data_IF_722073905647
#
_entry.id   IF_722073905647
#
_cell.length_a   1.000
_cell.length_b   1.000
_cell.length_c   1.000
_cell.angle_alpha   90.00
_cell.angle_beta   90.00
_cell.angle_gamma   90.00
#
_symmetry.space_group_name_H-M   'P 1'
#
loop_
_entity.id
_entity.type
_entity.pdbx_description
1 polymer ?
#
# COMPACT_ATOMS: atom_id res chain seq x y z
N UNK A 1 0.95 43.69 -14.69
CA UNK A 1 0.80 42.65 -12.93
C UNK A 1 -0.46 42.04 -12.91
N UNK A 2 0.18 40.51 -12.61
CA UNK A 2 -0.48 39.57 -11.78
C UNK A 2 -0.25 38.46 -12.44
N UNK A 3 1.19 37.87 -12.17
CA UNK A 3 1.20 36.44 -11.79
C UNK A 3 0.32 35.61 -10.89
N UNK A 4 -0.27 34.59 -12.06
CA UNK A 4 -1.11 33.75 -10.83
C UNK A 4 0.18 32.27 -10.45
N UNK A 5 0.48 33.07 -8.99
CA UNK A 5 1.09 31.92 -8.21
C UNK A 5 0.77 30.26 -8.31
N UNK A 6 1.24 29.77 -8.72
CA UNK A 6 0.93 28.37 -9.03
C UNK A 6 1.26 27.75 -7.41
N UNK A 7 0.25 27.40 -6.82
CA UNK A 7 0.28 26.45 -5.42
C UNK A 7 0.87 25.17 -5.94
N UNK A 8 1.89 25.41 -4.86
CA UNK A 8 3.17 23.91 -5.08
C UNK A 8 2.94 23.71 -3.51
N UNK A 9 1.98 22.55 -3.84
CA UNK A 9 1.67 21.51 -2.55
C UNK A 9 2.13 20.45 -3.23
N UNK A 10 2.59 19.54 -2.23
CA UNK A 10 3.66 18.28 -2.39
C UNK A 10 3.37 17.07 -1.15
N UNK A 11 2.49 16.47 -1.64
CA UNK A 11 2.16 15.12 -0.89
C UNK A 11 3.39 13.76 -0.85
N UNK A 12 3.88 13.25 0.53
CA UNK A 12 4.18 12.32 0.32
C UNK A 12 3.88 11.27 0.88
N UNK A 13 3.02 10.18 0.39
CA UNK A 13 2.91 8.80 0.85
C UNK A 13 4.58 8.38 1.94
N UNK A 14 3.66 8.02 3.37
CA UNK A 14 4.60 7.52 4.21
C UNK A 14 5.31 5.81 3.95
N UNK A 15 5.25 5.40 2.74
CA UNK A 15 6.15 4.19 2.41
C UNK A 15 6.81 5.20 1.26
N UNK A 16 7.18 6.55 0.85
CA UNK A 16 7.68 6.90 0.10
C UNK A 16 8.70 7.71 1.20
N UNK A 17 8.42 7.79 2.33
CA UNK A 17 9.55 8.69 2.97
C UNK A 17 10.12 7.42 4.00
N UNK A 18 9.75 6.19 4.12
CA UNK A 18 9.95 4.76 4.76
C UNK A 18 10.30 4.26 4.04
N UNK A 19 11.64 3.70 2.99
CA UNK A 19 11.62 2.70 2.22
C UNK A 19 12.24 1.97 3.20
N UNK A 20 11.32 1.14 3.36
CA UNK A 20 11.67 -0.62 4.25
C UNK A 20 12.65 -1.29 3.09
N UNK A 21 13.65 -2.04 4.19
CA UNK A 21 14.88 -2.96 3.71
C UNK A 21 14.18 -4.59 3.03
N UNK A 22 14.73 -4.38 1.81
CA UNK A 22 14.47 -5.64 0.77
C UNK A 22 15.70 -6.36 1.00
N UNK A 23 16.04 -7.57 1.30
CA UNK A 23 14.69 -8.80 1.43
C UNK A 23 13.88 -8.92 2.80
N UNK A 24 14.50 -8.07 3.84
CA UNK A 24 14.27 -8.46 5.13
C UNK A 24 12.68 -8.21 5.45
N UNK A 25 12.22 -7.02 5.08
CA UNK A 25 10.68 -7.02 5.00
C UNK A 25 9.56 -7.38 4.54
N UNK A 26 10.15 -7.94 3.55
CA UNK A 26 9.37 -8.92 2.44
C UNK A 26 9.22 -10.18 3.37
N UNK A 27 10.03 -10.87 3.63
CA UNK A 27 10.75 -12.03 4.41
C UNK A 27 9.71 -12.21 5.79
N UNK A 28 9.61 -10.90 6.20
CA UNK A 28 8.98 -10.90 7.64
C UNK A 28 7.57 -11.29 7.18
N UNK A 29 7.14 -10.36 6.48
CA UNK A 29 5.58 -10.16 6.19
C UNK A 29 5.21 -11.67 5.36
N UNK A 30 6.29 -12.38 4.24
CA UNK A 30 5.94 -13.73 4.10
C UNK A 30 5.63 -14.33 5.01
N UNK A 31 6.54 -15.17 6.27
CA UNK A 31 6.21 -15.96 7.53
C UNK A 31 5.12 -15.50 8.53
N UNK A 32 5.20 -14.42 8.55
CA UNK A 32 3.64 -13.94 9.29
C UNK A 32 2.37 -14.11 8.44
N UNK A 33 2.38 -14.11 7.09
CA UNK A 33 1.34 -14.53 6.08
C UNK A 33 1.13 -15.98 6.07
N UNK A 34 1.96 -16.97 6.22
CA UNK A 34 2.00 -18.42 6.23
C UNK A 34 1.64 -18.99 7.77
N UNK A 35 2.32 -18.17 8.80
CA UNK A 35 1.43 -18.49 10.02
C UNK A 35 -0.23 -18.39 10.06
N UNK A 36 -0.18 -17.20 9.44
CA UNK A 36 -1.99 -17.01 9.48
C UNK A 36 -2.36 -17.95 8.61
N UNK A 37 -2.04 -18.28 7.70
CA UNK A 37 -2.76 -19.65 6.50
C UNK A 37 -3.03 -20.64 7.18
N UNK A 38 -2.15 -21.13 7.73
CA UNK A 38 -1.84 -22.35 8.76
C UNK A 38 -2.86 -22.83 10.04
N UNK A 39 -2.66 -20.94 10.72
CA UNK A 39 -3.82 -20.74 11.83
C UNK A 39 -5.24 -20.96 11.53
N UNK A 40 -5.88 -20.77 9.81
CA UNK A 40 -6.95 -20.87 9.48
C UNK A 40 -7.53 -22.13 8.76
N UNK A 41 -6.37 -23.01 8.89
CA UNK A 41 -6.83 -24.15 8.71
C UNK A 41 -5.80 -25.27 7.10
N UNK A 42 -5.28 -23.90 6.72
CA UNK A 42 -3.90 -25.36 5.85
C UNK A 42 -3.08 -25.74 6.24
N UNK A 43 -2.46 -26.76 5.52
CA UNK A 43 -1.57 -27.51 5.85
C UNK A 43 -0.25 -26.75 6.51
N UNK A 44 -0.06 -27.77 7.12
CA UNK A 44 1.53 -27.47 8.44
C UNK A 44 2.57 -27.69 7.28
N UNK A 45 2.58 -28.14 6.11
CA UNK A 45 3.85 -28.06 5.72
C UNK A 45 4.29 -26.83 4.93
N UNK A 46 2.89 -25.61 4.95
CA UNK A 46 3.30 -24.24 4.70
C UNK A 46 4.28 -23.61 5.32
N UNK A 47 4.63 -24.03 6.72
CA UNK A 47 5.65 -23.38 7.59
C UNK A 47 7.07 -23.94 7.36
N UNK A 48 7.50 -24.64 6.33
CA UNK A 48 8.59 -25.09 5.58
C UNK A 48 8.73 -24.16 4.44
N UNK A 49 7.94 -23.26 4.53
CA UNK A 49 8.41 -22.20 2.99
C UNK A 49 9.54 -21.60 3.63
N UNK A 50 10.22 -21.13 2.29
CA UNK A 50 11.43 -19.95 3.06
C UNK A 50 11.21 -18.89 1.49
N UNK A 51 10.57 -17.64 2.01
CA UNK A 51 10.83 -16.41 0.95
C UNK A 51 11.97 -16.63 0.21
N UNK A 52 11.97 -16.92 -1.31
CA UNK A 52 12.91 -16.37 -2.55
C UNK A 52 12.63 -15.02 -2.83
N UNK A 53 13.38 -13.86 -2.67
CA UNK A 53 13.69 -12.52 -3.15
C UNK A 53 13.54 -12.80 -4.99
N UNK A 54 14.17 -13.67 -5.70
CA UNK A 54 14.86 -13.77 -6.97
C UNK A 54 13.87 -14.18 -7.96
N UNK A 55 12.66 -15.15 -7.33
CA UNK A 55 11.36 -14.92 -8.32
C UNK A 55 10.57 -14.01 -8.52
N UNK A 56 9.71 -12.93 -7.28
CA UNK A 56 8.78 -12.45 -7.57
C UNK A 56 9.67 -10.83 -7.85
N UNK A 57 8.63 -11.07 -9.40
CA UNK A 57 8.70 -9.20 -9.86
C UNK A 57 7.69 -8.32 -9.84
N UNK A 58 7.95 -7.34 -9.71
CA UNK A 58 6.49 -5.96 -9.41
C UNK A 58 5.55 -5.80 -10.73
N UNK A 59 4.60 -5.71 -10.89
CA UNK A 59 3.42 -5.50 -11.84
C UNK A 59 2.91 -7.26 -12.35
N UNK A 60 3.20 -8.07 -11.67
CA UNK A 60 2.74 -9.32 -12.21
C UNK A 60 1.20 -9.17 -12.12
N UNK A 61 0.74 -10.39 -13.21
CA UNK A 61 -1.26 -10.42 -12.51
C UNK A 61 -1.20 -11.81 -12.51
N UNK A 62 -1.75 -12.31 -11.29
CA UNK A 62 -2.31 -13.35 -11.17
C UNK A 62 -3.84 -13.81 -11.55
N UNK A 63 -3.97 -14.94 -12.39
CA UNK A 63 -5.09 -14.96 -13.37
C UNK A 63 -6.27 -16.00 -11.63
N UNK A 64 -6.55 -15.68 -11.36
CA UNK A 64 -7.84 -16.49 -10.27
C UNK A 64 -8.50 -17.36 -11.19
N UNK A 65 -8.73 -17.58 -11.91
CA UNK A 65 -9.30 -18.63 -12.87
C UNK A 65 -8.33 -20.00 -12.81
N UNK A 66 -7.12 -19.53 -13.41
CA UNK A 66 -6.27 -20.89 -13.56
C UNK A 66 -4.84 -20.93 -12.93
N UNK A 67 -4.78 -19.98 -11.67
CA UNK A 67 -4.12 -19.99 -10.72
C UNK A 67 -2.74 -19.60 -11.34
N UNK A 68 -2.71 -18.74 -12.93
CA UNK A 68 -1.31 -18.48 -13.21
C UNK A 68 -0.92 -16.93 -12.74
N UNK A 69 1.07 -17.22 -12.74
CA UNK A 69 0.97 -15.81 -12.40
C UNK A 69 1.71 -15.31 -14.21
N UNK A 70 1.02 -14.04 -14.49
CA UNK A 70 1.50 -13.78 -15.85
C UNK A 70 1.98 -12.28 -15.75
N UNK A 71 3.14 -12.15 -16.67
CA UNK A 71 3.70 -10.79 -17.11
C UNK A 71 3.27 -10.71 -18.30
N UNK A 72 2.82 -9.53 -18.63
CA UNK A 72 1.68 -9.01 -19.53
C UNK A 72 2.37 -7.46 -19.88
N UNK A 73 2.17 -7.02 -21.29
CA UNK A 73 2.79 -5.87 -21.98
C UNK A 73 1.59 -5.10 -21.73
N UNK A 74 1.85 -3.44 -22.25
CA UNK A 74 0.93 -2.44 -22.40
C UNK A 74 -0.67 -3.05 -23.06
N UNK A 75 -0.42 -3.86 -23.77
CA UNK A 75 -1.79 -4.05 -24.24
C UNK A 75 -2.05 -4.94 -24.04
N UNK A 76 -1.63 -6.10 -23.07
CA UNK A 76 -2.39 -6.94 -22.20
C UNK A 76 -1.96 -8.67 -22.69
N UNK A 77 -0.94 -8.56 -23.63
CA UNK A 77 -0.36 -9.50 -24.56
C UNK A 77 0.31 -10.29 -23.09
N UNK A 78 0.45 -11.62 -23.06
CA UNK A 78 1.47 -12.22 -22.42
C UNK A 78 2.29 -12.64 -22.95
N UNK A 79 3.44 -12.28 -21.88
CA UNK A 79 4.78 -12.40 -22.41
C UNK A 79 5.55 -13.87 -21.22
N UNK A 80 5.15 -13.69 -20.33
CA UNK A 80 5.64 -15.00 -19.46
C UNK A 80 4.36 -15.31 -18.55
N UNK A 81 4.19 -16.38 -18.75
CA UNK A 81 3.05 -17.72 -17.91
C UNK A 81 3.43 -18.75 -17.34
N UNK A 82 3.52 -18.15 -15.51
CA UNK A 82 3.90 -19.63 -14.81
C UNK A 82 2.82 -20.09 -14.06
N UNK A 83 2.92 -21.00 -13.68
CA UNK A 83 1.73 -22.21 -13.16
C UNK A 83 2.45 -22.27 -11.61
N UNK A 84 2.45 -22.56 -10.63
CA UNK A 84 3.38 -22.40 -9.30
C UNK A 84 4.54 -22.10 -9.73
N UNK A 85 6.25 -22.88 -9.61
CA UNK A 85 7.24 -22.68 -10.63
C UNK A 85 7.38 -22.98 -11.86
N UNK A 86 6.26 -23.70 -12.45
CA UNK A 86 6.80 -24.18 -13.75
C UNK A 86 6.02 -23.30 -14.89
N UNK A 87 7.47 -22.45 -15.38
CA UNK A 87 7.33 -21.90 -16.41
C UNK A 87 7.18 -22.25 -17.88
N UNK A 88 5.00 -22.34 -17.95
CA UNK A 88 4.47 -22.61 -19.15
C UNK A 88 5.42 -22.15 -20.84
N UNK A 89 5.27 -22.75 -21.65
CA UNK A 89 5.84 -22.40 -22.80
C UNK A 89 4.56 -21.89 -24.04
N UNK A 90 4.80 -21.41 -24.95
CA UNK A 90 4.01 -20.76 -25.70
C UNK A 90 3.00 -21.90 -26.87
N UNK A 91 3.06 -22.89 -26.74
CA UNK A 91 1.69 -23.46 -26.75
C UNK A 91 0.66 -24.16 -26.01
N UNK A 92 1.68 -24.38 -24.98
CA UNK A 92 0.77 -24.89 -23.39
C UNK A 92 -0.19 -23.93 -23.39
N UNK A 93 0.50 -22.21 -23.22
CA UNK A 93 -0.18 -21.21 -22.91
C UNK A 93 -1.20 -21.09 -23.76
N UNK A 94 -1.41 -21.48 -24.54
CA UNK A 94 -2.38 -20.97 -25.84
C UNK A 94 -3.50 -22.19 -25.53
N UNK A 95 -3.57 -23.00 -25.17
CA UNK A 95 -4.43 -24.41 -24.68
C UNK A 95 -5.56 -23.40 -23.75
N UNK A 96 -4.89 -22.65 -22.41
CA UNK A 96 -5.38 -21.58 -21.58
C UNK A 96 -5.87 -20.33 -22.13
N UNK A 97 -5.14 -19.46 -23.23
CA UNK A 97 -4.84 -18.01 -23.53
C UNK A 97 -5.33 -18.67 -24.84
N UNK A 98 -6.18 -18.93 -26.22
CA UNK A 98 -5.62 -19.11 -26.96
C UNK A 98 -4.79 -17.93 -28.14
N UNK A 99 -5.72 -16.83 -27.50
CA UNK A 99 -4.77 -14.87 -28.21
C UNK A 99 -3.70 -14.30 -27.53
N UNK A 100 -3.37 -15.79 -26.03
CA UNK A 100 -2.10 -15.03 -25.25
C UNK A 100 -2.23 -13.75 -25.05
N UNK A 101 -3.57 -13.14 -24.74
CA UNK A 101 -4.28 -12.00 -24.51
C UNK A 101 -4.93 -12.05 -23.56
N UNK A 102 -5.15 -11.35 -22.34
CA UNK A 102 -5.59 -11.06 -21.55
C UNK A 102 -6.36 -9.43 -21.22
N UNK A 103 -7.70 -9.45 -21.03
CA UNK A 103 -8.87 -8.52 -20.53
C UNK A 103 -8.34 -8.09 -19.27
N UNK A 104 -7.35 -6.59 -19.11
CA UNK A 104 -6.68 -6.07 -17.64
C UNK A 104 -8.34 -5.85 -16.67
N UNK A 105 -9.05 -5.11 -17.84
CA UNK A 105 -9.90 -4.68 -17.30
C UNK A 105 -10.99 -5.76 -16.47
N UNK A 106 -10.95 -6.70 -16.67
CA UNK A 106 -11.79 -7.86 -16.06
C UNK A 106 -11.21 -7.69 -14.31
N UNK A 107 -11.18 -7.16 -13.80
CA UNK A 107 -10.77 -7.26 -12.44
C UNK A 107 -11.19 -8.39 -11.05
N UNK A 108 -12.60 -8.94 -11.78
CA UNK A 108 -12.76 -9.91 -10.84
C UNK A 108 -12.15 -11.31 -11.47
N UNK A 109 -11.62 -11.60 -12.80
CA UNK A 109 -10.87 -12.41 -12.51
C UNK A 109 -9.24 -12.44 -12.38
N UNK A 110 -8.66 -11.25 -13.41
CA UNK A 110 -7.09 -10.74 -13.09
C UNK A 110 -6.68 -9.89 -12.02
N UNK A 111 -5.93 -10.04 -11.41
CA UNK A 111 -4.97 -9.25 -9.93
C UNK A 111 -4.25 -8.43 -10.67
N UNK A 112 -3.84 -7.02 -10.34
CA UNK A 112 -2.58 -6.76 -11.09
C UNK A 112 -2.06 -6.83 -9.79
N UNK A 113 -0.71 -7.08 -9.24
CA UNK A 113 0.14 -7.23 -8.14
C UNK A 113 1.17 -5.75 -8.03
N UNK A 114 0.42 -4.84 -7.80
CA UNK A 114 1.55 -3.96 -8.56
C UNK A 114 1.78 -3.17 -7.03
N UNK A 115 2.18 -3.35 -6.70
CA UNK A 115 3.01 -2.47 -5.00
C UNK A 115 3.87 -3.55 -3.79
N UNK A 116 5.21 -2.97 -4.07
CA UNK A 116 5.90 -3.55 -3.02
C UNK A 116 5.55 -4.93 -2.31
N UNK A 117 4.25 -4.29 -1.60
CA UNK A 117 3.84 -5.39 -0.63
C UNK A 117 3.01 -6.38 -0.86
N UNK A 118 2.75 -6.52 -2.01
CA UNK A 118 2.56 -7.42 -3.01
C UNK A 118 3.59 -8.93 -3.30
N UNK A 119 5.10 -8.41 -3.16
CA UNK A 119 5.75 -9.21 -3.50
C UNK A 119 5.71 -10.81 -2.50
N UNK A 120 5.61 -10.42 -1.78
CA UNK A 120 4.86 -11.70 -0.56
C UNK A 120 4.11 -12.49 -1.03
N UNK A 121 3.33 -11.99 -1.63
CA UNK A 121 2.06 -12.72 -1.84
C UNK A 121 2.08 -13.33 -3.31
N UNK A 122 2.79 -12.66 -4.20
CA UNK A 122 3.35 -13.19 -5.05
C UNK A 122 3.92 -14.82 -4.98
N UNK A 123 5.03 -14.50 -4.66
CA UNK A 123 5.86 -15.41 -4.31
C UNK A 123 4.98 -16.60 -3.60
N UNK A 124 4.31 -16.57 -2.49
CA UNK A 124 3.18 -17.50 -2.00
C UNK A 124 2.34 -17.96 -2.52
N UNK A 125 1.70 -17.37 -3.65
CA UNK A 125 0.70 -18.08 -4.78
C UNK A 125 1.70 -18.85 -5.31
N UNK A 126 2.71 -18.58 -5.76
CA UNK A 126 3.37 -19.45 -6.38
C UNK A 126 3.27 -20.98 -6.37
N UNK A 127 3.94 -20.74 -4.71
CA UNK A 127 4.63 -21.38 -3.58
C UNK A 127 3.52 -22.63 -3.40
N UNK A 128 2.26 -22.26 -3.26
CA UNK A 128 0.84 -22.40 -2.98
C UNK A 128 0.67 -23.09 -3.57
N UNK A 129 0.29 -22.95 -5.44
CA UNK A 129 0.59 -23.89 -6.64
C UNK A 129 0.83 -24.88 -6.71
N UNK A 130 2.37 -24.61 -6.74
CA UNK A 130 3.48 -25.33 -6.68
C UNK A 130 3.17 -26.86 -5.45
N UNK A 131 3.11 -26.57 -4.17
CA UNK A 131 2.82 -27.51 -3.59
C UNK A 131 1.76 -28.48 -3.65
N UNK A 132 0.50 -27.38 -4.02
CA UNK A 132 -0.94 -28.19 -3.76
C UNK A 132 -0.63 -29.26 -4.97
N UNK A 133 0.20 -28.80 -6.63
CA UNK A 133 0.22 -29.90 -7.94
C UNK A 133 1.21 -30.60 -7.36
N UNK A 134 1.91 -30.75 -6.52
CA UNK A 134 3.46 -31.88 -6.17
C UNK A 134 2.50 -32.49 -5.47
N UNK A 135 1.78 -32.47 -4.39
CA UNK A 135 1.11 -33.07 -3.19
C UNK A 135 -0.09 -34.41 -3.64
N UNK A 136 0.46 -35.62 -3.47
CA UNK A 136 -0.27 -37.17 -4.15
C UNK A 136 -1.77 -36.78 -3.33
N UNK A 137 -1.71 -36.24 -1.87
CA UNK A 137 -3.44 -36.24 -1.92
C UNK A 137 -4.45 -35.63 -1.54
N UNK A 138 -3.78 -34.16 -2.74
CA UNK A 138 -4.66 -33.39 -3.84
C UNK A 138 -4.75 -33.94 -5.27
N UNK A 139 -5.76 -33.78 -5.95
CA UNK A 139 -6.34 -33.97 -6.65
C UNK A 139 -6.08 -32.67 -7.68
N UNK A 140 -5.21 -32.56 -9.03
CA UNK A 140 -5.03 -30.67 -9.58
C UNK A 140 -6.20 -30.68 -10.44
N UNK A 141 -7.14 -30.15 -11.03
CA UNK A 141 -8.08 -29.41 -11.60
C UNK A 141 -7.77 -28.50 -12.38
N UNK A 142 -8.81 -28.24 -13.70
CA UNK A 142 -8.15 -26.53 -14.06
C UNK A 142 -8.58 -25.96 -13.77
N UNK A 143 -8.99 -25.51 -12.76
CA UNK A 143 -9.26 -24.15 -11.85
C UNK A 143 -9.40 -24.35 -10.15
N UNK A 144 -9.03 -25.62 -9.85
CA UNK A 144 -8.27 -25.63 -8.69
C UNK A 144 -7.85 -27.03 -8.06
N UNK A 145 -7.63 -27.29 -6.88
CA UNK A 145 -7.52 -28.60 -6.12
C UNK A 145 -8.29 -29.39 -5.08
N UNK A 146 -8.74 -30.48 -5.46
CA UNK A 146 -9.56 -31.29 -4.75
C UNK A 146 -8.92 -32.21 -3.69
N UNK A 147 -9.50 -32.76 -2.34
CA UNK A 147 -9.31 -33.28 -1.35
C UNK A 147 -10.60 -33.86 -1.24
N UNK A 148 -10.41 -35.31 -1.54
CA UNK A 148 -11.90 -35.82 -0.75
C UNK A 148 -13.22 -34.92 -1.82
N UNK A 149 -13.95 -34.40 -0.76
CA UNK A 149 -15.38 -33.61 -1.51
C UNK A 149 -14.95 -32.55 -1.40
N UNK A 150 -13.76 -31.98 -0.58
CA UNK A 150 -13.57 -30.54 -0.88
C UNK A 150 -12.94 -30.33 -1.82
N UNK A 151 -12.96 -28.91 -2.72
CA UNK A 151 -12.93 -28.34 -3.44
C UNK A 151 -12.33 -27.00 -3.42
N UNK A 152 -11.34 -26.76 -3.83
CA UNK A 152 -10.23 -25.78 -3.69
C UNK A 152 -10.41 -24.54 -4.74
N UNK A 153 -10.78 -23.82 -5.10
CA UNK A 153 -10.68 -22.92 -6.41
C UNK A 153 -9.57 -21.96 -6.19
N UNK A 154 -8.96 -21.76 -7.46
CA UNK A 154 -7.54 -21.06 -6.99
C UNK A 154 -8.32 -19.12 -6.77
N UNK A 155 -9.03 -19.01 -7.28
CA UNK A 155 -9.58 -17.70 -6.40
C UNK A 155 -10.00 -17.92 -4.90
N UNK A 156 -9.93 -18.79 -4.52
CA UNK A 156 -11.03 -18.62 -3.17
C UNK A 156 -9.56 -18.80 -2.25
N UNK A 157 -8.86 -19.72 -2.92
CA UNK A 157 -7.08 -19.42 -2.48
C UNK A 157 -6.75 -18.32 -2.15
N UNK A 158 -6.49 -17.59 -3.67
CA UNK A 158 -6.44 -15.93 -3.81
C UNK A 158 -6.86 -15.23 -3.07
N UNK A 159 -8.07 -15.11 -2.55
CA UNK A 159 -8.77 -14.54 -1.74
C UNK A 159 -8.53 -15.12 0.27
N UNK A 160 -8.39 -16.05 0.37
CA UNK A 160 -7.81 -16.75 1.88
C UNK A 160 -6.26 -15.58 1.98
N UNK A 161 -5.36 -15.44 0.71
CA UNK A 161 -4.15 -15.21 0.92
C UNK A 161 -4.39 -13.33 0.88
N UNK A 162 -5.35 -12.65 0.19
CA UNK A 162 -5.15 -11.39 0.66
C UNK A 162 -5.91 -10.99 1.41
N UNK A 163 -6.52 -12.01 2.12
CA UNK A 163 -7.17 -11.58 3.98
C UNK A 163 -6.20 -11.87 4.93
N UNK A 164 -5.30 -13.00 4.33
CA UNK A 164 -4.45 -13.14 5.47
C UNK A 164 -3.10 -11.88 5.28
N UNK A 165 -2.63 -11.42 3.96
CA UNK A 165 -2.46 -10.21 4.17
C UNK A 165 -2.34 -8.64 4.53
N UNK A 166 -3.99 -8.61 4.62
CA UNK A 166 -4.71 -7.69 5.05
C UNK A 166 -5.09 -7.82 6.53
N UNK A 167 -4.95 -9.28 6.91
CA UNK A 167 -5.15 -9.51 8.60
C UNK A 167 -3.61 -9.12 9.12
N UNK A 168 -2.65 -9.46 8.49
CA UNK A 168 -1.06 -9.67 8.88
C UNK A 168 -0.73 -7.46 8.93
N UNK A 169 -1.30 -6.84 8.27
CA UNK A 169 -1.09 -5.25 8.23
C UNK A 169 -1.73 -4.82 8.70
N UNK A 170 -3.13 -5.28 9.13
CA UNK A 170 -4.07 -4.41 10.34
C UNK A 170 -4.48 -5.35 11.75
N UNK A 171 -4.62 -5.93 11.75
CA UNK A 171 -4.57 -6.95 13.18
C UNK A 171 -3.20 -7.84 13.46
N UNK A 172 -2.31 -8.31 12.76
CA UNK A 172 -1.23 -8.82 13.22
C UNK A 172 0.13 -8.05 13.28
N UNK A 173 1.03 -8.91 13.70
CA UNK A 173 2.38 -8.71 14.90
C UNK A 173 3.52 -7.69 13.73
N UNK A 174 3.11 -7.85 12.08
CA UNK A 174 3.96 -7.00 10.88
C UNK A 174 4.40 -5.86 11.65
N UNK A 175 3.32 -4.72 12.69
CA UNK A 175 3.83 -3.60 12.70
C UNK A 175 4.90 -3.28 14.15
N UNK A 176 4.34 -4.13 15.05
CA UNK A 176 4.98 -4.67 16.21
C UNK A 176 6.28 -4.71 16.39
N UNK A 177 6.59 -6.22 15.18
CA UNK A 177 8.12 -6.89 14.86
C UNK A 177 8.45 -5.76 14.35
N UNK A 178 8.22 -4.65 13.07
CA UNK A 178 8.84 -3.60 12.48
C UNK A 178 9.13 -2.73 13.47
N UNK A 179 8.52 -2.05 14.75
CA UNK A 179 8.66 -1.56 15.45
C UNK A 179 10.19 -1.81 16.48
N UNK A 180 9.58 -2.87 17.09
CA UNK A 180 11.07 -3.81 17.60
C UNK A 180 12.52 -3.79 17.13
N UNK A 181 12.36 -3.76 15.84
CA UNK A 181 13.75 -3.77 15.42
C UNK A 181 13.65 -2.93 13.96
N UNK A 182 13.72 -1.75 14.36
CA UNK A 182 13.43 -0.37 13.41
C UNK A 182 14.79 -0.56 12.07
N UNK A 183 16.09 -0.65 13.07
CA UNK A 183 17.47 -0.46 12.16
C UNK A 183 17.47 -1.83 11.15
N UNK A 184 16.70 -2.60 11.20
CA UNK A 184 16.54 -4.35 10.28
C UNK A 184 15.68 -4.02 9.41
N UNK A 185 15.08 -3.27 9.62
CA UNK A 185 13.29 -3.16 8.55
C UNK A 185 13.70 -1.35 8.30
N UNK A 186 13.94 -0.62 8.36
CA UNK A 186 13.67 0.62 7.81
C UNK A 186 14.73 1.43 7.21
N UNK A 187 14.78 1.50 6.13
CA UNK A 187 15.95 2.50 5.72
C UNK A 187 15.73 3.95 6.46
N UNK A 188 17.28 4.31 6.89
CA UNK A 188 17.27 5.40 7.66
C UNK A 188 18.20 6.86 6.54
N UNK A 189 17.47 7.64 6.23
CA UNK A 189 18.19 8.67 5.24
C UNK A 189 18.17 9.64 6.10
N UNK A 190 19.73 10.19 6.11
CA UNK A 190 19.93 11.55 6.72
C UNK A 190 19.71 12.94 5.72
N UNK A 191 19.32 12.62 4.22
CA UNK A 191 19.28 13.75 3.62
C UNK A 191 17.53 13.95 3.62
N UNK A 192 16.62 13.12 4.51
CA UNK A 192 15.23 13.29 4.47
C UNK A 192 15.06 14.90 5.33
N UNK A 193 15.31 15.04 6.23
CA UNK A 193 15.18 16.39 6.61
C UNK A 193 15.33 17.81 6.35
N UNK A 194 16.86 17.50 5.49
CA UNK A 194 17.15 18.70 4.58
C UNK A 194 16.20 19.03 3.26
N UNK A 195 15.53 17.79 2.51
CA UNK A 195 14.77 17.93 1.42
C UNK A 195 13.67 18.60 1.98
N UNK A 196 13.04 17.33 3.29
CA UNK A 196 11.57 18.41 3.65
C UNK A 196 11.91 19.69 3.74
N UNK A 197 12.91 20.06 4.92
CA UNK A 197 12.86 21.45 5.09
C UNK A 197 13.13 22.40 3.26
N UNK A 198 13.84 21.90 2.50
CA UNK A 198 14.02 22.40 1.24
C UNK A 198 12.46 23.27 0.65
N UNK A 199 11.65 22.03 0.87
CA UNK A 199 10.71 21.89 0.30
C UNK A 199 8.87 22.67 0.96
N UNK A 200 9.30 22.90 2.33
CA UNK A 200 8.32 23.91 3.12
C UNK A 200 8.86 24.92 2.80
N UNK A 201 10.27 25.16 2.39
CA UNK A 201 10.92 26.96 1.65
C UNK A 201 9.70 27.65 1.04
N UNK A 202 9.40 26.54 -0.49
CA UNK A 202 8.92 26.96 -1.84
C UNK A 202 7.37 26.25 -1.63
N UNK A 203 6.74 25.63 -0.46
CA UNK A 203 5.23 25.65 -0.66
C UNK A 203 5.23 24.33 0.49
N UNK A 204 3.93 23.84 0.60
CA UNK A 204 3.39 23.49 1.79
C UNK A 204 3.64 21.80 1.63
N UNK A 205 4.06 21.01 2.89
CA UNK A 205 3.88 19.55 2.57
C UNK A 205 3.40 19.44 3.95
N UNK A 206 3.04 18.14 3.39
CA UNK A 206 1.42 17.44 3.87
C UNK A 206 1.89 15.65 3.85
N UNK A 207 1.90 15.19 4.82
CA UNK A 207 1.51 13.69 5.10
C UNK A 207 0.54 12.77 5.27
N UNK A 208 0.40 11.96 3.88
CA UNK A 208 -1.00 11.32 4.28
C UNK A 208 -0.73 9.89 4.47
N UNK A 209 -0.89 9.08 5.20
CA UNK A 209 -0.64 7.63 5.36
C UNK A 209 -2.22 6.66 5.89
N UNK A 210 -2.33 5.55 5.32
CA UNK A 210 -3.09 3.91 5.63
C UNK A 210 -3.12 3.48 6.97
N UNK A 211 -1.08 3.90 7.56
CA UNK A 211 -1.01 3.27 9.26
C UNK A 211 -1.90 4.42 10.01
N UNK A 212 -2.10 3.87 11.15
CA UNK A 212 -2.56 5.07 12.72
C UNK A 212 -1.80 5.66 13.33
N UNK A 213 -1.93 6.44 14.15
CA UNK A 213 -0.57 7.59 14.49
C UNK A 213 0.03 7.18 15.24
N UNK A 214 -0.06 5.60 15.98
CA UNK A 214 0.87 5.04 17.11
C UNK A 214 2.49 4.69 16.28
N UNK A 215 2.06 3.97 15.49
CA UNK A 215 2.76 3.18 14.19
C UNK A 215 3.50 4.94 13.49
N UNK A 216 2.48 5.46 12.80
CA UNK A 216 3.20 6.25 12.58
C UNK A 216 4.40 7.52 13.18
N UNK A 217 3.90 7.78 14.13
CA UNK A 217 4.75 8.46 15.66
C UNK A 217 6.18 7.89 15.80
N UNK A 218 6.08 6.28 15.83
CA UNK A 218 7.20 5.25 16.32
C UNK A 218 8.24 5.70 14.88
N UNK A 219 7.81 5.23 13.76
CA UNK A 219 8.55 5.27 12.46
C UNK A 219 9.19 6.65 12.08
N UNK A 220 8.31 7.55 12.02
CA UNK A 220 8.91 9.06 12.05
C UNK A 220 9.69 9.43 12.66
N UNK A 221 9.40 9.08 14.44
CA UNK A 221 10.74 9.68 15.37
C UNK A 221 11.93 9.08 14.94
N UNK A 222 12.24 7.70 14.42
CA UNK A 222 13.15 6.80 14.04
C UNK A 222 13.67 7.75 12.88
N UNK A 223 13.19 7.70 11.55
CA UNK A 223 13.53 8.29 10.97
C UNK A 223 14.00 9.94 10.81
N UNK A 224 13.64 10.61 11.86
CA UNK A 224 14.39 11.82 12.10
C UNK A 224 14.88 11.77 13.41
N UNK A 225 15.23 10.70 13.92
CA UNK A 225 16.11 10.85 15.08
C UNK A 225 17.87 11.18 14.87
N UNK A 226 18.15 12.38 14.16
CA UNK A 226 19.64 12.30 14.25
C UNK A 226 19.63 13.30 15.25
N UNK A 227 21.23 13.71 15.52
CA UNK A 227 21.96 14.96 16.94
C UNK A 227 21.21 15.98 16.07
N UNK A 228 20.87 16.75 14.69
CA UNK A 228 20.88 17.37 14.07
C UNK A 228 19.47 18.15 13.35
N UNK A 229 19.08 18.84 12.94
CA UNK A 229 17.82 19.34 11.85
C UNK A 229 18.09 18.98 10.75
N UNK A 230 17.65 19.82 9.70
CA UNK A 230 18.16 20.08 8.34
C UNK A 230 19.20 19.90 7.50
N UNK A 231 20.45 19.89 8.82
CA UNK A 231 22.18 20.17 8.37
C UNK A 231 22.74 20.07 9.51
N UNK A 232 23.99 19.49 9.31
CA UNK A 232 25.07 18.86 10.22
C UNK A 232 25.35 20.64 11.05
N UNK A 233 24.85 20.87 12.41
CA UNK A 233 25.18 22.08 13.27
C UNK A 233 24.09 22.90 13.48
N UNK A 234 23.08 22.14 13.01
CA UNK A 234 21.31 22.78 13.40
C UNK A 234 20.90 22.01 14.13
N UNK A 235 19.88 22.79 14.78
CA UNK A 235 19.09 21.85 16.28
C UNK A 235 18.12 21.22 15.97
N UNK A 236 18.40 20.09 16.46
CA UNK A 236 17.25 19.13 16.19
C UNK A 236 15.68 19.31 16.49
N UNK A 237 15.19 18.84 15.39
CA UNK A 237 13.26 19.41 15.39
C UNK A 237 12.50 18.37 14.98
N UNK A 238 11.37 18.21 15.97
CA UNK A 238 10.23 17.23 15.82
C UNK A 238 9.66 16.81 14.41
N UNK A 239 9.40 15.33 14.00
CA UNK A 239 9.35 15.43 12.99
C UNK A 239 7.95 16.03 12.53
N UNK A 240 7.01 16.36 13.67
CA UNK A 240 5.43 16.88 13.15
C UNK A 240 5.81 18.64 12.73
N UNK A 241 6.93 18.90 12.80
CA UNK A 241 7.46 19.82 12.33
C UNK A 241 7.41 20.53 11.00
N UNK A 242 7.93 19.61 10.24
CA UNK A 242 8.57 19.52 9.01
C UNK A 242 7.30 19.50 7.96
N UNK A 243 6.25 19.21 8.97
CA UNK A 243 4.77 18.84 7.79
C UNK A 243 4.24 20.31 7.97
N UNK A 244 3.10 20.36 7.45
CA UNK A 244 1.66 21.45 7.10
C UNK A 244 0.57 20.63 8.05
N UNK A 245 0.56 19.59 7.50
CA UNK A 245 -0.88 18.70 7.59
C UNK A 245 -0.42 17.07 7.89
N UNK A 246 -0.73 16.80 8.93
CA UNK A 246 -0.29 15.39 8.97
C UNK A 246 -2.19 14.47 9.22
N UNK A 247 -2.26 13.80 8.28
CA UNK A 247 -3.31 12.48 8.03
C UNK A 247 -3.03 11.32 8.04
N UNK A 248 -3.68 10.55 9.14
CA UNK A 248 -3.39 9.17 9.43
C UNK A 248 -4.61 8.53 9.12
N UNK A 249 -4.44 7.55 9.26
CA UNK A 249 -5.21 6.27 8.75
C UNK A 249 -6.83 6.58 7.52
N UNK A 250 -5.58 6.87 6.64
CA UNK A 250 -6.33 7.73 5.29
C UNK A 250 -7.11 7.36 4.52
N UNK A 251 -7.28 5.82 4.65
CA UNK A 251 -8.02 4.81 4.20
C UNK A 251 -7.75 4.82 2.40
N UNK A 252 -7.01 5.46 2.11
CA UNK A 252 -6.68 5.38 0.67
C UNK A 252 -6.52 3.46 -0.20
N UNK A 253 -7.12 3.52 -1.34
CA UNK A 253 -7.75 4.57 -2.05
C UNK A 253 -8.90 5.57 -2.23
N UNK A 254 -10.03 5.12 -0.90
CA UNK A 254 -11.41 5.80 -1.23
C UNK A 254 -11.31 7.01 -0.48
N UNK A 255 -10.04 7.65 0.33
CA UNK A 255 -9.76 8.65 0.07
C UNK A 255 -9.73 9.74 -0.70
N UNK A 256 -9.56 9.25 -1.78
CA UNK A 256 -9.34 9.95 -2.87
C UNK A 256 -11.05 9.96 -3.73
N UNK A 257 -11.80 9.06 -2.93
CA UNK A 257 -13.16 8.94 -3.74
C UNK A 257 -14.06 9.70 -3.47
N UNK A 258 -14.79 8.71 -2.31
CA UNK A 258 -15.90 9.72 -1.34
C UNK A 258 -15.27 10.31 -0.03
N UNK A 259 -14.21 9.58 0.50
CA UNK A 259 -13.25 9.90 1.61
C UNK A 259 -14.07 9.36 2.71
N UNK A 260 -13.82 9.48 4.14
CA UNK A 260 -14.50 8.96 5.40
C UNK A 260 -14.17 10.51 6.38
N UNK A 261 -15.44 10.34 6.86
CA UNK A 261 -15.55 11.15 8.13
C UNK A 261 -14.06 11.54 8.74
N UNK A 262 -13.76 13.00 8.94
CA UNK A 262 -12.03 13.30 9.51
C UNK A 262 -12.25 13.11 11.07
N UNK A 263 -11.80 12.48 11.35
CA UNK A 263 -11.47 12.38 13.45
C UNK A 263 -10.25 13.34 13.53
N UNK A 264 -10.36 13.90 14.65
CA UNK A 264 -9.12 14.83 15.50
C UNK A 264 -8.54 13.31 15.71
N UNK A 265 -6.89 13.05 16.08
CA UNK A 265 -6.27 12.42 16.98
C UNK A 265 -5.88 13.05 18.21
N UNK A 266 -6.05 12.73 19.13
CA UNK A 266 -5.41 13.24 20.54
C UNK A 266 -4.02 12.80 20.37
N UNK A 267 -2.96 13.56 20.78
CA UNK A 267 -1.59 13.15 20.21
C UNK A 267 -0.99 12.63 21.33
N UNK A 268 -1.62 13.24 22.69
CA UNK A 268 -1.14 12.69 24.72
C UNK A 268 -1.21 11.06 24.40
N UNK A 269 -2.91 10.88 24.22
CA UNK A 269 -3.44 9.38 24.52
C UNK A 269 -3.24 8.11 23.33
N UNK A 270 -3.17 9.12 22.13
CA UNK A 270 -3.35 8.45 20.95
C UNK A 270 -4.99 8.21 20.77
N UNK A 271 -6.04 8.09 21.06
CA UNK A 271 -7.12 8.56 20.74
C UNK A 271 -7.83 8.76 19.58
N UNK A 272 -8.62 8.29 18.64
CA UNK A 272 -9.84 9.31 18.50
C UNK A 272 -10.65 10.22 19.00
N UNK A 273 -10.88 11.72 19.14
CA UNK A 273 -12.02 12.30 19.67
C UNK A 273 -13.25 12.47 18.61
N UNK A 274 -14.34 11.89 19.51
CA UNK A 274 -15.60 12.08 18.67
C UNK A 274 -16.12 13.41 18.93
N UNK A 275 -17.44 14.42 18.46
CA UNK A 275 -16.89 15.32 17.75
C UNK A 275 -16.96 16.80 18.25
N UNK A 276 -15.76 17.67 18.58
CA UNK A 276 -15.38 18.59 18.65
C UNK A 276 -15.20 19.50 17.12
N UNK A 277 -15.72 20.66 16.77
CA UNK A 277 -15.64 21.14 15.32
C UNK A 277 -14.20 21.49 15.55
N UNK A 278 -13.66 21.00 14.80
CA UNK A 278 -11.56 21.31 14.19
C UNK A 278 -10.93 20.69 14.89
N UNK A 279 -9.70 20.50 14.69
CA UNK A 279 -8.95 20.39 13.89
C UNK A 279 -8.04 19.85 13.31
N UNK A 280 -7.41 19.69 12.25
CA UNK A 280 -5.81 18.52 11.75
C UNK A 280 -4.94 19.10 12.77
N UNK A 281 -3.99 18.31 12.50
CA UNK A 281 -2.37 18.84 13.02
C UNK A 281 -2.34 20.25 11.91
N UNK A 282 -2.71 21.12 12.44
CA UNK A 282 -2.28 22.08 11.29
C UNK A 282 -1.95 23.24 12.33
N UNK A 283 -0.90 24.01 11.57
CA UNK A 283 -0.32 25.26 12.39
C UNK A 283 -1.43 26.24 12.03
N UNK A 284 -1.57 26.84 12.66
CA UNK A 284 -2.98 27.83 12.96
C UNK A 284 -3.62 28.46 11.55
N UNK A 285 -3.39 28.38 10.63
CA UNK A 285 -3.80 29.15 9.76
C UNK A 285 -4.26 28.33 8.32
N UNK A 286 -4.81 27.39 8.16
CA UNK A 286 -5.20 26.45 7.22
C UNK A 286 -6.71 25.47 7.72
N UNK A 287 -8.31 26.34 7.36
CA UNK A 287 -9.10 25.58 7.19
C UNK A 287 -8.73 24.90 6.22
N UNK A 288 -9.81 23.32 6.48
CA UNK A 288 -9.96 22.22 5.10
C UNK A 288 -11.70 22.41 5.42
N UNK A 289 -12.72 22.74 4.78
CA UNK A 289 -14.08 22.53 4.71
C UNK A 289 -14.15 21.48 3.33
N UNK A 290 -15.45 20.65 3.98
CA UNK A 290 -15.89 19.41 2.44
C UNK A 290 -17.65 19.76 3.17
N UNK A 291 -18.17 20.10 2.65
CA UNK A 291 -19.80 20.11 2.90
C UNK A 291 -20.08 19.43 1.06
N UNK A 292 -21.20 18.76 0.89
CA UNK A 292 -21.30 18.48 -0.16
C UNK A 292 -22.31 19.18 -0.85
N UNK A 293 -22.70 19.91 -1.91
CA UNK A 293 -23.45 21.09 -2.13
C UNK A 293 -24.80 20.00 -1.95
N UNK A 294 -25.48 20.35 -1.50
CA UNK A 294 -27.11 20.39 -1.44
C UNK A 294 -27.61 21.34 -3.02
N UNK A 295 -28.52 20.28 -3.26
CA UNK A 295 -28.77 20.99 -4.96
C UNK A 295 -29.85 21.84 -4.49
N UNK A 296 -29.74 22.76 -4.54
CA UNK A 296 -30.82 24.21 -5.07
C UNK A 296 -30.86 25.39 -4.42
N UNK A 297 -29.95 25.75 -3.40
CA UNK A 297 -29.90 27.36 -2.87
C UNK A 297 -28.69 28.05 -3.89
N UNK A 298 -29.33 29.00 -4.56
CA UNK A 298 -27.62 30.36 -4.78
C UNK A 298 -28.08 31.23 -3.72
N UNK A 299 -26.38 31.39 -3.37
CA UNK A 299 -26.60 32.50 -1.42
C UNK A 299 -26.37 33.68 -2.37
N UNK A 300 -26.71 34.52 -1.94
CA UNK A 300 -26.59 35.99 -2.44
C UNK A 300 -25.25 36.77 -2.51
N UNK A 301 -24.89 37.38 -3.33
CA UNK A 301 -23.63 38.32 -3.51
C UNK A 301 -23.28 39.02 -2.34
N UNK A 302 -22.06 38.63 -2.13
CA UNK A 302 -21.15 39.79 -0.81
C UNK A 302 -20.35 38.50 -0.19
N UNK A 303 -20.34 37.14 -0.37
CA UNK A 303 -19.15 36.65 0.41
C UNK A 303 -17.76 36.10 -0.50
N UNK A 304 -16.84 36.36 0.14
CA UNK A 304 -15.33 35.97 -0.36
C UNK A 304 -15.20 34.65 -0.22
N UNK A 305 -15.26 34.08 -1.81
CA UNK A 305 -14.64 32.49 -2.12
C UNK A 305 -13.48 32.11 -1.17
N UNK A 306 -14.08 31.75 -0.09
CA UNK A 306 -12.89 29.95 0.37
C UNK A 306 -12.63 29.33 -0.63
N UNK A 307 -11.22 29.65 -1.13
CA UNK A 307 -10.29 28.55 -1.94
C UNK A 307 -10.89 27.14 -1.60
N UNK A 308 -11.54 26.40 -1.71
CA UNK A 308 -11.66 25.18 -1.27
C UNK A 308 -10.59 24.44 -1.99
N UNK A 309 -9.95 23.66 -1.01
CA UNK A 309 -8.44 22.93 -1.72
C UNK A 309 -9.23 21.69 -2.23
N UNK A 310 -9.63 21.43 -3.43
CA UNK A 310 -9.89 20.34 -4.07
C UNK A 310 -8.56 19.48 -3.93
N UNK A 311 -8.33 18.62 -3.50
CA UNK A 311 -7.26 17.87 -3.94
C UNK A 311 -7.70 16.87 -4.83
N UNK A 312 -8.22 17.47 -5.79
CA UNK A 312 -8.08 16.74 -7.46
C UNK A 312 -6.94 16.42 -8.17
N UNK A 313 -6.65 15.30 -8.50
CA UNK A 313 -5.91 15.22 -9.23
C UNK A 313 -6.21 15.43 -10.69
N UNK A 314 -6.24 16.79 -10.88
CA UNK A 314 -6.85 17.75 -11.86
C UNK A 314 -5.54 18.99 -12.02
N UNK A 315 -4.49 18.52 -13.03
CA UNK A 315 -3.85 19.66 -13.26
C UNK A 315 -2.38 19.68 -12.65
N UNK A 316 -1.70 19.11 -13.47
CA UNK A 316 0.08 18.53 -13.21
C UNK A 316 0.79 18.99 -11.62
N UNK A 317 0.09 17.91 -10.92
CA UNK A 317 0.49 18.00 -9.16
C UNK A 317 1.62 16.99 -9.81
N UNK A 318 3.26 17.28 -9.27
CA UNK A 318 4.11 16.26 -9.60
C UNK A 318 3.95 15.42 -7.99
N UNK A 319 3.50 14.84 -8.17
CA UNK A 319 3.54 13.15 -7.49
C UNK A 319 4.76 12.73 -8.10
N UNK A 320 5.39 12.38 -6.57
CA UNK A 320 6.13 11.53 -7.09
C UNK A 320 5.53 10.13 -6.70
N UNK A 321 5.67 9.67 -7.76
CA UNK A 321 5.28 8.20 -7.75
C UNK A 321 6.08 7.11 -8.32
N UNK A 322 6.82 6.14 -7.12
CA UNK A 322 8.02 5.95 -6.88
C UNK A 322 7.12 4.76 -8.35
N UNK A 323 8.22 4.18 -9.66
CA UNK A 323 8.34 3.55 -10.09
C UNK A 323 8.06 2.11 -9.41
#
# INVERSE_FOLDING_TARGET
MAAYGNIRVSSLKTSCQSVYKSPEYESLGFDLTVERLVSIGYPQELLSFVYDPTFPTRGLVFDTTYGNLLKVDAYGNILVCAHGFNFMRGPETREQYPNKFIQRDDTDRFYILNTLFNLPETYLLACLVDFFTNCDRYTSCEKGFKDGDLFMSFRSMFQDVRDAVDWVHYKGSLKEKTVENLPKYVVKDHKLPLLLSRMNEVGKVFLVTNSDYKYTHKIMTYLFDFQHGPKPGTQHRPWQSYFDLILVDARKPLFFGEGTVLRQVDTVSAFMLFPSFCFLLCKPNLLISTEPPTRGQLPPKGEVKSKALRVGVGGRGYGMGCL
#
